data_IF_990804494606
#
_entry.id   IF_990804494606
#
_cell.length_a   1.000
_cell.length_b   1.000
_cell.length_c   1.000
_cell.angle_alpha   90.00
_cell.angle_beta   90.00
_cell.angle_gamma   90.00
#
_symmetry.space_group_name_H-M   'P 1'
#
loop_
_entity.id
_entity.type
_entity.pdbx_description
1 polymer ?
#
# COMPACT_ATOMS: atom_id res chain seq x y z
N UNK A 1 31.19 -10.76 9.40
CA UNK A 1 31.38 -11.07 8.07
C UNK A 1 31.32 -9.47 7.07
N UNK A 2 32.30 -9.46 6.52
CA UNK A 2 32.48 -7.92 6.18
C UNK A 2 31.28 -7.77 4.61
N UNK A 3 30.27 -7.30 5.06
CA UNK A 3 29.54 -6.59 4.05
C UNK A 3 30.40 -5.89 2.95
N UNK A 4 30.61 -6.46 1.73
CA UNK A 4 31.58 -5.78 0.99
C UNK A 4 30.69 -4.22 0.81
N UNK A 5 32.09 -3.40 0.75
CA UNK A 5 31.87 -1.97 0.67
C UNK A 5 30.78 -1.67 -0.29
N UNK A 6 30.46 -0.13 -0.47
CA UNK A 6 29.40 0.22 -1.57
C UNK A 6 29.73 0.28 -2.92
N UNK A 7 31.64 0.12 -2.78
CA UNK A 7 32.10 0.04 -4.12
C UNK A 7 31.83 -1.23 -5.04
N UNK A 8 32.71 -2.38 -4.13
CA UNK A 8 31.94 -4.00 -4.99
C UNK A 8 30.29 -3.83 -5.16
N UNK A 9 29.68 -3.44 -4.36
CA UNK A 9 28.04 -3.54 -4.83
C UNK A 9 28.42 -2.54 -6.47
N UNK A 10 28.90 -1.18 -6.73
CA UNK A 10 28.93 -0.57 -7.81
C UNK A 10 29.41 -1.53 -8.81
N UNK A 11 30.45 -2.48 -8.40
CA UNK A 11 31.34 -3.11 -9.82
C UNK A 11 30.36 -4.64 -10.26
N UNK A 12 29.67 -5.16 -9.00
CA UNK A 12 28.35 -5.83 -9.23
C UNK A 12 27.85 -5.56 -10.19
N UNK A 13 26.61 -4.46 -9.97
CA UNK A 13 25.54 -3.93 -10.31
C UNK A 13 26.10 -3.17 -12.17
N UNK A 14 27.23 -2.68 -12.18
CA UNK A 14 28.19 -2.25 -13.63
C UNK A 14 27.83 -3.03 -14.50
N UNK A 15 28.56 -5.08 -14.02
CA UNK A 15 28.88 -6.06 -14.59
C UNK A 15 26.97 -6.66 -15.21
N UNK A 16 26.39 -6.52 -14.36
CA UNK A 16 25.00 -7.15 -14.35
C UNK A 16 24.27 -6.02 -15.45
N UNK A 17 24.52 -4.91 -15.51
CA UNK A 17 24.42 -4.07 -16.56
C UNK A 17 24.65 -3.84 -17.81
N UNK A 18 25.80 -4.63 -17.81
CA UNK A 18 26.58 -4.72 -18.91
C UNK A 18 25.98 -6.20 -19.75
N UNK A 19 25.61 -7.46 -18.98
CA UNK A 19 25.01 -7.85 -19.17
C UNK A 19 23.57 -8.51 -19.47
N UNK A 20 22.96 -8.03 -18.72
CA UNK A 20 21.76 -7.62 -19.13
C UNK A 20 20.84 -6.41 -19.86
N UNK A 21 21.77 -5.50 -20.14
CA UNK A 21 20.89 -4.33 -20.91
C UNK A 21 21.00 -3.30 -19.55
N UNK A 22 21.16 -1.67 -19.72
CA UNK A 22 20.43 -1.03 -19.21
C UNK A 22 18.70 -1.03 -19.27
N UNK A 23 18.56 -1.48 -19.92
CA UNK A 23 16.86 -1.55 -20.53
C UNK A 23 16.10 -2.76 -19.93
N UNK A 24 17.01 -3.89 -19.33
CA UNK A 24 16.41 -4.64 -18.73
C UNK A 24 15.37 -5.28 -17.84
N UNK A 25 16.81 -4.63 -16.81
CA UNK A 25 16.48 -4.52 -15.42
C UNK A 25 15.16 -3.44 -15.10
N UNK A 26 15.06 -2.24 -15.62
CA UNK A 26 14.05 -1.75 -15.12
C UNK A 26 12.80 -2.26 -16.25
N UNK A 27 12.45 -3.27 -17.06
CA UNK A 27 11.52 -3.42 -17.04
C UNK A 27 10.94 -5.00 -16.87
N UNK A 28 12.00 -5.90 -16.08
CA UNK A 28 11.54 -6.83 -14.82
C UNK A 28 11.46 -6.04 -13.78
N UNK A 29 11.36 -5.37 -13.18
CA UNK A 29 11.34 -4.81 -12.27
C UNK A 29 10.33 -3.67 -12.12
N UNK A 30 9.51 -3.36 -13.39
CA UNK A 30 8.43 -2.69 -13.57
C UNK A 30 7.37 -4.06 -13.68
N UNK A 31 7.57 -5.04 -14.34
CA UNK A 31 6.53 -6.18 -14.59
C UNK A 31 6.10 -7.02 -13.16
N UNK A 32 7.64 -6.98 -12.06
CA UNK A 32 7.22 -7.55 -10.58
C UNK A 32 6.81 -6.88 -10.40
N UNK A 33 6.63 -5.46 -10.20
CA UNK A 33 6.37 -4.42 -9.26
C UNK A 33 5.18 -4.25 -9.71
N UNK A 34 4.81 -3.95 -10.99
CA UNK A 34 2.77 -4.48 -10.99
C UNK A 34 2.43 -6.03 -10.22
N UNK A 35 3.06 -6.89 -10.45
CA UNK A 35 2.53 -7.98 -10.10
C UNK A 35 2.18 -8.06 -8.07
N UNK A 36 2.81 -7.72 -7.97
CA UNK A 36 3.35 -7.25 -6.23
C UNK A 36 2.04 -5.95 -5.68
N UNK A 37 2.05 -5.18 -7.05
CA UNK A 37 1.24 -3.97 -6.96
C UNK A 37 -0.08 -4.76 -6.70
N UNK A 38 -0.31 -5.33 -7.70
CA UNK A 38 -1.72 -6.13 -7.55
C UNK A 38 -2.48 -7.46 -6.25
N UNK A 39 -1.01 -8.11 -6.11
CA UNK A 39 -1.20 -8.97 -5.13
C UNK A 39 -1.31 -7.89 -3.59
N UNK A 40 -0.76 -6.48 -3.20
CA UNK A 40 -1.10 -5.72 -2.05
C UNK A 40 -2.01 -5.40 -1.93
N UNK A 41 -2.85 -4.85 -3.56
CA UNK A 41 -4.15 -4.35 -3.67
C UNK A 41 -5.51 -5.31 -3.12
N UNK A 42 -4.87 -6.77 -3.72
CA UNK A 42 -6.32 -8.20 -3.64
C UNK A 42 -5.92 -8.27 -2.01
N UNK A 43 -4.68 -8.50 -1.43
CA UNK A 43 -4.78 -8.60 -0.25
C UNK A 43 -5.10 -7.41 0.61
N UNK A 44 -5.54 -6.08 0.58
CA UNK A 44 -5.94 -5.26 1.20
C UNK A 44 -7.59 -5.10 1.02
N UNK A 45 -8.11 -5.50 -0.17
CA UNK A 45 -9.77 -6.04 -0.31
C UNK A 45 -9.94 -7.25 0.17
N UNK A 46 -9.26 -8.29 0.38
CA UNK A 46 -9.53 -9.57 1.43
C UNK A 46 -9.81 -9.46 2.07
N UNK A 47 -8.56 -8.05 3.07
CA UNK A 47 -8.73 -7.57 4.36
C UNK A 47 -9.44 -6.78 4.88
N UNK A 48 -10.51 -6.23 3.75
CA UNK A 48 -11.39 -4.94 3.87
C UNK A 48 -12.76 -4.93 2.90
N UNK A 49 -13.68 -5.69 3.67
CA UNK A 49 -15.06 -5.07 3.46
C UNK A 49 -15.63 -4.02 3.90
N UNK A 50 -16.23 -3.53 3.49
CA UNK A 50 -17.38 -2.50 2.82
C UNK A 50 -17.23 -1.03 2.76
N UNK A 51 -17.65 -0.08 2.18
CA UNK A 51 -17.21 1.10 1.84
C UNK A 51 -17.72 1.83 2.78
N UNK A 52 -16.48 3.07 3.29
CA UNK A 52 -17.20 3.69 4.39
C UNK A 52 -18.02 4.83 3.78
N UNK A 53 -19.21 4.79 3.71
CA UNK A 53 -20.20 5.45 3.68
C UNK A 53 -21.17 5.73 4.70
N UNK A 54 -21.37 6.87 4.47
CA UNK A 54 -22.70 7.08 5.47
C UNK A 54 -22.43 8.02 6.84
N UNK A 55 -23.22 8.06 8.06
CA UNK A 55 -23.42 9.03 9.16
C UNK A 55 -22.02 8.24 10.10
N UNK A 56 -20.76 9.34 10.39
CA UNK A 56 -20.47 9.17 11.66
C UNK A 56 -20.49 8.58 12.80
N UNK A 57 -20.29 7.62 13.52
CA UNK A 57 -21.05 7.12 14.57
C UNK A 57 -20.79 7.65 15.97
N UNK A 58 -19.29 8.65 15.69
CA UNK A 58 -19.00 9.45 16.63
C UNK A 58 -19.33 10.98 16.91
N UNK A 59 -19.58 11.24 15.57
CA UNK A 59 -19.89 13.03 15.61
C UNK A 59 -21.11 13.50 14.38
N UNK A 60 -21.99 12.56 14.05
CA UNK A 60 -22.87 12.23 13.19
C UNK A 60 -22.32 13.39 11.64
N UNK A 61 -21.61 13.21 11.64
CA UNK A 61 -21.04 14.14 10.09
C UNK A 61 -20.68 13.16 8.94
N UNK A 62 -21.58 13.33 8.06
CA UNK A 62 -21.61 12.42 6.77
C UNK A 62 -19.73 12.45 6.07
N UNK A 63 -19.27 11.31 6.02
CA UNK A 63 -18.29 10.78 5.80
C UNK A 63 -18.11 10.18 4.34
N UNK A 64 -17.42 10.98 3.63
CA UNK A 64 -16.85 10.77 2.13
C UNK A 64 -16.38 9.28 1.90
N UNK A 65 -16.70 8.49 0.83
CA UNK A 65 -15.75 6.94 0.57
C UNK A 65 -14.45 7.26 0.41
N UNK A 66 -13.44 8.24 0.14
CA UNK A 66 -12.32 8.62 -0.29
C UNK A 66 -11.27 9.51 1.16
N UNK A 67 -12.10 9.73 1.93
CA UNK A 67 -11.60 10.32 3.26
C UNK A 67 -11.12 9.15 4.28
N UNK A 68 -9.77 9.41 4.19
CA UNK A 68 -8.59 8.91 5.01
C UNK A 68 -9.22 8.71 6.67
N UNK A 69 -10.01 9.83 7.12
CA UNK A 69 -10.07 10.61 8.82
C UNK A 69 -11.25 11.74 7.77
N UNK A 70 -12.04 10.94 9.58
CA UNK A 70 -13.64 11.90 9.79
C UNK A 70 -13.26 13.64 9.86
N UNK A 71 -13.65 14.61 9.11
CA UNK A 71 -13.79 15.92 8.66
C UNK A 71 -13.97 16.82 10.32
N UNK A 72 -14.85 15.84 11.27
CA UNK A 72 -15.62 16.44 12.52
C UNK A 72 -15.05 15.87 13.83
N UNK A 73 -14.53 14.64 13.70
CA UNK A 73 -13.38 14.04 15.16
C UNK A 73 -12.27 13.60 14.98
N UNK A 74 -11.49 13.76 13.65
CA UNK A 74 -10.32 12.98 13.49
C UNK A 74 -10.12 11.45 13.28
N UNK A 75 -11.11 11.11 13.46
CA UNK A 75 -10.65 9.18 13.24
C UNK A 75 -10.45 8.50 11.99
N UNK A 76 -9.80 7.79 12.22
CA UNK A 76 -9.47 7.24 10.86
C UNK A 76 -10.90 6.66 10.20
N UNK A 77 -11.02 6.38 8.97
CA UNK A 77 -11.92 5.92 8.35
C UNK A 77 -11.92 4.70 8.75
N UNK A 78 -11.26 3.82 8.80
CA UNK A 78 -10.44 2.15 9.60
C UNK A 78 -11.50 2.04 10.62
N UNK A 79 -11.07 2.73 12.01
CA UNK A 79 -11.70 3.08 13.08
C UNK A 79 -13.21 3.39 12.66
N UNK A 80 -13.87 3.85 12.27
CA UNK A 80 -14.93 4.49 11.81
C UNK A 80 -16.08 3.10 11.54
N UNK A 81 -15.36 2.19 10.25
CA UNK A 81 -15.85 0.94 10.07
C UNK A 81 -15.63 -0.34 10.90
N UNK A 82 -14.84 -0.48 11.96
CA UNK A 82 -14.84 -1.44 12.82
C UNK A 82 -15.88 -1.07 14.15
N UNK A 83 -16.26 0.14 14.53
CA UNK A 83 -16.90 0.40 15.42
C UNK A 83 -18.58 0.20 15.13
N UNK A 84 -18.71 0.67 13.66
CA UNK A 84 -20.08 0.27 12.76
C UNK A 84 -20.05 -1.25 13.12
N UNK A 85 -19.10 -2.05 12.61
CA UNK A 85 -19.49 -3.54 12.57
C UNK A 85 -19.41 -3.72 14.22
N UNK A 86 -19.18 -3.44 15.74
CA UNK A 86 -19.28 -3.73 16.57
C UNK A 86 -20.83 -3.21 17.20
N UNK A 87 -21.27 -2.06 16.57
CA UNK A 87 -22.39 -1.48 17.14
C UNK A 87 -23.80 -2.18 15.92
N UNK A 88 -23.48 -3.01 15.46
CA UNK A 88 -24.51 -3.58 14.32
C UNK A 88 -24.35 -5.15 14.54
N UNK A 89 -23.80 -5.65 15.46
CA UNK A 89 -24.09 -6.93 15.90
C UNK A 89 -24.84 -6.57 17.46
#
# INVERSE_FOLDING_TARGET
>A
MSLPGGGELIIVLLVLLLLFGASRLPKLARSMGQAGKEFKTGMKEGFKEEPVEGECPFCGVQVTENSKFCPGCGKSADAIVAERAQKSA
#
